data_IF_018120467864
#
_entry.id   IF_018120467864
#
_cell.length_a   1.000
_cell.length_b   1.000
_cell.length_c   1.000
_cell.angle_alpha   90.00
_cell.angle_beta   90.00
_cell.angle_gamma   90.00
#
_symmetry.space_group_name_H-M   'P 1'
#
loop_
_entity.id
_entity.type
_entity.pdbx_description
1 polymer ?
#
# COMPACT_ATOMS: atom_id res chain seq x y z
N UNK A 1 4.27 -17.85 20.72
CA UNK A 1 4.98 -17.46 19.49
C UNK A 1 6.91 -17.77 19.90
N UNK A 2 7.36 -18.44 18.91
CA UNK A 2 9.28 -18.77 18.77
C UNK A 2 9.81 -17.54 18.80
N UNK A 3 11.06 -17.83 19.99
CA UNK A 3 11.59 -16.75 19.62
C UNK A 3 12.36 -16.17 18.27
N UNK A 4 11.84 -17.13 17.45
CA UNK A 4 12.84 -16.66 15.45
C UNK A 4 11.63 -16.30 15.19
N UNK A 5 10.38 -16.16 15.53
CA UNK A 5 9.27 -15.69 15.34
C UNK A 5 8.75 -14.42 15.61
N UNK A 6 9.41 -14.26 17.12
CA UNK A 6 9.24 -12.92 17.54
C UNK A 6 10.70 -11.63 17.03
N UNK A 7 11.40 -12.23 16.21
CA UNK A 7 12.31 -11.92 15.65
C UNK A 7 12.20 -11.40 14.07
N UNK A 8 11.57 -12.63 13.39
CA UNK A 8 11.07 -12.26 12.09
C UNK A 8 9.77 -11.09 12.39
N UNK A 9 9.15 -11.01 13.30
CA UNK A 9 7.96 -10.11 13.52
C UNK A 9 8.32 -8.55 13.67
N UNK A 10 9.72 -8.08 14.61
CA UNK A 10 10.48 -7.70 14.44
C UNK A 10 11.14 -6.67 13.48
N UNK A 11 11.61 -7.75 13.12
CA UNK A 11 12.25 -7.35 11.74
C UNK A 11 11.66 -6.65 10.64
N UNK A 12 9.82 -7.25 10.60
CA UNK A 12 8.87 -6.48 9.61
C UNK A 12 8.24 -5.26 10.01
N UNK A 13 8.37 -4.89 11.65
CA UNK A 13 7.57 -3.45 12.34
C UNK A 13 9.14 -2.75 11.73
N UNK A 14 9.97 -3.14 11.70
CA UNK A 14 11.35 -2.61 11.42
C UNK A 14 10.88 -1.77 10.28
N UNK A 15 10.17 -2.84 9.43
CA UNK A 15 10.35 -2.53 7.58
C UNK A 15 9.45 -1.24 7.73
N UNK A 16 8.40 -1.87 8.50
CA UNK A 16 7.02 -0.61 8.07
C UNK A 16 7.69 0.65 8.88
N UNK A 17 8.09 0.64 9.68
CA UNK A 17 8.65 1.93 10.51
C UNK A 17 9.63 2.96 9.53
N UNK A 18 10.26 2.00 8.88
CA UNK A 18 10.95 2.84 7.83
C UNK A 18 10.42 3.42 6.56
N UNK A 19 9.49 2.29 5.92
CA UNK A 19 8.80 2.65 5.08
C UNK A 19 7.74 3.98 5.44
N UNK A 20 7.67 4.00 6.48
CA UNK A 20 6.39 5.13 7.07
C UNK A 20 7.22 6.36 6.89
N UNK A 21 8.37 6.62 7.80
CA UNK A 21 9.32 7.43 7.53
C UNK A 21 10.22 7.99 7.10
N UNK A 22 10.16 6.77 5.38
CA UNK A 22 10.54 7.51 3.96
C UNK A 22 9.12 8.18 3.54
N UNK A 23 7.85 8.19 3.88
CA UNK A 23 6.82 8.33 2.91
C UNK A 23 7.10 9.87 3.72
N UNK A 24 7.38 9.75 5.36
CA UNK A 24 7.05 11.35 5.82
C UNK A 24 8.17 12.82 5.50
N UNK A 25 9.65 12.05 5.05
CA UNK A 25 10.40 12.57 4.45
C UNK A 25 9.91 12.89 3.31
N UNK A 26 8.76 12.78 2.44
CA UNK A 26 8.77 12.66 1.24
C UNK A 26 7.19 13.19 1.22
N UNK A 27 7.09 13.08 1.95
CA UNK A 27 5.09 13.36 1.44
C UNK A 27 4.63 14.12 3.34
N UNK A 28 5.12 15.16 3.80
CA UNK A 28 4.88 15.65 4.44
C UNK A 28 3.60 16.02 5.02
N UNK A 29 2.99 16.41 4.23
CA UNK A 29 0.95 16.74 4.20
C UNK A 29 0.66 15.33 4.73
N UNK A 30 1.23 13.95 4.63
CA UNK A 30 0.28 13.11 5.17
C UNK A 30 0.71 12.57 6.84
N UNK A 31 1.34 13.54 7.32
CA UNK A 31 2.23 13.01 8.71
C UNK A 31 0.92 12.83 9.96
N UNK A 32 -0.32 13.19 9.94
CA UNK A 32 -1.13 12.76 10.78
C UNK A 32 -1.51 11.34 10.03
N UNK A 33 -1.80 11.16 8.88
CA UNK A 33 -2.15 9.64 8.40
C UNK A 33 -1.17 8.86 8.20
N UNK A 34 0.13 9.43 8.45
CA UNK A 34 0.96 8.18 8.14
C UNK A 34 1.61 7.77 9.41
N UNK A 35 0.96 8.79 10.72
CA UNK A 35 1.55 8.37 12.46
C UNK A 35 0.34 7.86 13.12
N UNK A 36 -0.61 7.35 12.68
CA UNK A 36 -1.88 6.92 13.15
C UNK A 36 -1.90 5.28 13.46
N UNK A 37 -1.44 4.95 12.38
CA UNK A 37 -0.94 3.13 12.36
C UNK A 37 -0.78 2.74 13.57
N UNK A 38 -1.31 1.76 14.01
CA UNK A 38 -0.92 0.62 14.91
C UNK A 38 -0.41 -1.21 14.05
N UNK A 39 0.91 -1.47 14.51
CA UNK A 39 0.73 -2.82 13.15
C UNK A 39 0.30 -3.88 14.06
N UNK A 40 -0.14 -4.76 13.48
CA UNK A 40 -0.88 -6.15 13.80
C UNK A 40 -0.20 -7.52 12.63
N UNK A 41 0.23 -8.28 13.44
CA UNK A 41 0.79 -9.70 12.35
C UNK A 41 -0.65 -10.75 12.01
N UNK A 42 -0.67 -10.68 10.70
CA UNK A 42 -1.92 -11.70 10.81
C UNK A 42 -1.60 -12.53 9.15
N UNK A 43 -1.59 -13.76 9.71
CA UNK A 43 -0.99 -14.68 8.45
C UNK A 43 -1.64 -14.81 6.97
N UNK A 44 -0.70 -14.48 6.07
CA UNK A 44 -1.34 -14.09 4.52
C UNK A 44 -1.86 -12.73 4.26
N UNK A 45 -2.05 -11.98 5.54
CA UNK A 45 -2.72 -10.52 4.59
C UNK A 45 -1.76 -8.95 4.77
N UNK A 46 -1.95 -8.47 4.04
CA UNK A 46 -1.57 -7.40 3.84
C UNK A 46 -2.85 -6.24 3.64
N UNK A 47 -3.30 -5.28 4.83
CA UNK A 47 -4.52 -4.78 4.71
C UNK A 47 -4.57 -3.71 5.72
N UNK A 48 -5.26 -2.72 5.88
CA UNK A 48 -5.57 -2.06 6.90
C UNK A 48 -7.28 -1.89 7.30
N UNK A 49 -7.44 -1.58 8.25
CA UNK A 49 -9.29 -1.18 8.58
C UNK A 49 -9.04 0.36 8.99
N UNK A 50 -8.20 1.51 8.37
CA UNK A 50 -7.62 2.33 9.02
C UNK A 50 -6.93 3.02 10.19
N UNK A 51 -7.24 1.76 10.92
CA UNK A 51 -6.64 2.11 12.73
C UNK A 51 -5.30 1.54 12.58
N UNK A 52 -5.04 0.40 12.34
CA UNK A 52 -4.11 -0.59 12.26
C UNK A 52 -3.99 -1.49 10.96
N UNK A 53 -2.42 -1.52 10.84
CA UNK A 53 -1.51 -2.51 9.02
C UNK A 53 -1.42 -3.48 9.82
N UNK A 54 -2.61 -4.69 8.96
CA UNK A 54 -1.94 -6.14 9.49
C UNK A 54 -1.15 -6.56 8.06
N UNK A 55 -0.47 -7.21 8.81
CA UNK A 55 0.91 -7.88 7.70
C UNK A 55 1.25 -9.11 7.78
N UNK A 56 2.00 -9.69 7.24
CA UNK A 56 2.80 -10.92 7.34
C UNK A 56 4.14 -10.80 6.93
N UNK A 57 4.66 -11.47 8.27
CA UNK A 57 6.20 -11.05 8.44
C UNK A 57 6.93 -11.76 7.37
N UNK A 58 6.80 -12.81 7.09
CA UNK A 58 7.72 -13.67 6.20
C UNK A 58 7.21 -13.13 5.06
N UNK A 59 6.11 -12.58 4.40
CA UNK A 59 5.95 -11.86 2.80
C UNK A 59 5.99 -10.64 2.97
N UNK A 60 6.15 -9.78 4.06
CA UNK A 60 6.80 -8.61 3.78
C UNK A 60 8.21 -8.59 3.69
N UNK A 61 9.03 -9.17 4.49
CA UNK A 61 10.61 -9.10 4.93
C UNK A 61 11.08 -9.91 2.79
N UNK A 62 10.21 -10.48 2.39
CA UNK A 62 10.62 -11.30 1.32
C UNK A 62 10.39 -10.56 0.44
N UNK A 63 9.18 -9.41 0.28
CA UNK A 63 8.81 -8.53 -0.61
C UNK A 63 10.28 -6.93 -0.44
N UNK A 64 10.53 -7.12 0.46
CA UNK A 64 11.61 -5.87 0.56
C UNK A 64 13.03 -6.60 0.49
N UNK A 65 13.00 -7.73 0.38
CA UNK A 65 14.37 -8.82 -0.11
C UNK A 65 14.56 -8.64 -1.56
N UNK A 66 13.71 -9.06 -2.11
CA UNK A 66 13.70 -8.91 -3.50
C UNK A 66 13.28 -7.01 -4.30
N UNK A 67 12.99 -6.14 -3.64
CA UNK A 67 12.89 -4.77 -3.81
C UNK A 67 12.18 -3.98 -2.53
N UNK A 68 13.31 -3.23 -2.45
CA UNK A 68 13.21 -2.58 -1.28
C UNK A 68 12.52 -1.40 -1.27
N UNK A 69 11.71 -0.95 -2.20
CA UNK A 69 11.25 0.06 -2.66
C UNK A 69 9.30 -0.55 -2.27
N UNK A 70 9.11 -1.88 -2.30
CA UNK A 70 7.64 -2.31 -2.65
C UNK A 70 7.14 -2.05 -1.65
N UNK A 71 7.12 -2.41 0.10
CA UNK A 71 7.03 -1.98 1.45
C UNK A 71 6.21 -0.12 1.04
N UNK A 72 7.33 0.11 0.96
CA UNK A 72 7.08 1.43 0.45
C UNK A 72 5.62 1.93 0.36
N UNK A 73 5.71 1.28 -1.54
CA UNK A 73 4.78 1.67 -2.57
C UNK A 73 3.69 1.01 -1.73
N UNK A 74 3.40 -0.66 -1.01
CA UNK A 74 2.54 -1.08 0.15
C UNK A 74 1.98 -0.10 0.75
N UNK A 75 2.61 0.30 1.73
CA UNK A 75 2.62 1.10 3.16
C UNK A 75 1.38 2.21 2.20
N UNK A 76 2.59 2.99 1.05
CA UNK A 76 1.41 4.84 0.89
C UNK A 76 -0.06 3.69 0.18
N UNK A 77 0.30 2.44 -0.67
CA UNK A 77 -0.84 2.48 -1.22
C UNK A 77 -2.33 2.57 0.27
N UNK A 78 -2.33 1.68 1.01
CA UNK A 78 -3.11 1.59 2.01
C UNK A 78 -3.45 2.87 2.47
N UNK A 79 -2.50 3.58 2.94
CA UNK A 79 -2.66 4.93 3.43
C UNK A 79 -3.63 5.59 2.98
N UNK A 80 -3.65 5.74 0.98
CA UNK A 80 -3.99 6.36 0.06
C UNK A 80 -5.83 5.85 0.45
N UNK A 81 -5.91 4.81 0.83
CA UNK A 81 -7.27 4.50 0.57
C UNK A 81 -8.07 4.47 1.82
N UNK A 82 -7.35 5.25 2.67
CA UNK A 82 -7.84 5.34 3.75
C UNK A 82 -8.21 6.80 3.80
N UNK A 83 -7.12 8.03 3.33
CA UNK A 83 -7.17 9.27 2.73
C UNK A 83 -8.17 9.49 1.80
N UNK A 84 -8.96 8.35 1.47
CA UNK A 84 -9.80 8.73 0.12
C UNK A 84 -11.17 8.19 0.57
N UNK A 85 -11.36 7.47 2.10
CA UNK A 85 -12.22 6.84 2.57
C UNK A 85 -12.80 5.92 1.87
N UNK A 86 -11.91 5.08 0.58
CA UNK A 86 -12.27 3.90 0.05
C UNK A 86 -13.04 3.18 0.68
N UNK A 87 -12.81 2.56 2.43
CA UNK A 87 -12.93 1.61 3.10
C UNK A 87 -14.51 1.80 3.29
N UNK A 88 -15.04 3.02 3.30
CA UNK A 88 -16.73 3.50 3.55
C UNK A 88 -17.42 3.77 2.76
N UNK A 89 -17.84 3.06 1.88
CA UNK A 89 -18.46 2.59 0.91
C UNK A 89 -19.74 1.80 0.69
N UNK A 90 -21.06 2.87 0.31
CA UNK A 90 -22.04 2.36 0.51
C UNK A 90 -22.55 0.93 -0.27
N UNK A 91 -23.78 0.33 0.82
CA UNK A 91 -23.76 -1.41 0.62
C UNK A 91 -24.60 -1.24 -0.88
N UNK A 92 -25.10 0.17 -1.26
CA UNK A 92 -25.41 0.13 -2.76
C UNK A 92 -24.63 -0.49 -4.69
N UNK A 93 -22.93 -0.57 -3.68
CA UNK A 93 -22.26 -0.24 -4.78
C UNK A 93 -21.53 -1.70 -4.57
N UNK A 94 -21.33 -2.38 -5.76
CA UNK A 94 -20.89 -3.48 -6.25
C UNK A 94 -19.23 -3.39 -5.95
N UNK A 95 -18.92 -4.12 -4.44
CA UNK A 95 -18.02 -4.40 -3.50
C UNK A 95 -16.90 -4.74 -4.43
N UNK A 96 -16.84 -5.82 -5.42
CA UNK A 96 -15.35 -5.81 -6.35
C UNK A 96 -15.49 -4.66 -7.32
N UNK A 97 -15.99 -4.56 -7.99
CA UNK A 97 -15.84 -3.10 -9.05
C UNK A 97 -15.25 -2.13 -8.29
N UNK A 98 -16.20 -2.00 -6.80
CA UNK A 98 -15.66 -0.86 -6.56
C UNK A 98 -13.92 -1.09 -5.30
N UNK A 99 -13.42 -2.17 -5.62
CA UNK A 99 -12.37 -2.23 -4.64
C UNK A 99 -11.12 -2.14 -6.11
N UNK A 100 -12.04 -2.41 -6.86
CA UNK A 100 -11.05 -2.95 -8.21
C UNK A 100 -11.02 -1.26 -8.51
N UNK A 101 -11.63 -0.81 -8.56
CA UNK A 101 -11.49 1.42 -8.99
C UNK A 101 -10.33 1.80 -8.03
N UNK A 102 -10.66 1.67 -6.74
CA UNK A 102 -9.97 2.47 -5.73
C UNK A 102 -8.78 1.98 -6.46
N UNK A 103 -8.40 0.85 -6.45
CA UNK A 103 -7.12 0.26 -5.97
C UNK A 103 -6.31 0.91 -7.67
N UNK A 104 -6.91 0.62 -8.65
CA UNK A 104 -6.40 1.75 -9.72
C UNK A 104 -6.26 2.85 -10.03
N UNK A 105 -6.80 3.80 -8.86
CA UNK A 105 -7.05 5.30 -8.58
C UNK A 105 -6.18 5.35 -8.02
N UNK A 106 -5.76 4.61 -6.66
CA UNK A 106 -4.56 4.90 -6.17
C UNK A 106 -3.49 4.69 -6.53
N UNK A 107 -3.30 3.09 -7.64
CA UNK A 107 -1.78 3.43 -8.44
C UNK A 107 -1.45 4.51 -8.90
N UNK A 108 -2.74 4.63 -9.52
CA UNK A 108 -2.25 5.97 -10.65
C UNK A 108 -1.65 7.06 -10.20
N UNK A 109 -2.43 7.44 -8.52
CA UNK A 109 -2.07 8.58 -8.05
C UNK A 109 -0.45 8.40 -7.26
N UNK A 110 -0.03 7.03 -7.09
CA UNK A 110 1.40 7.17 -6.70
C UNK A 110 2.23 7.12 -7.57
N UNK A 111 2.17 6.59 -9.16
CA UNK A 111 2.86 6.44 -9.93
C UNK A 111 2.77 8.16 -10.90
N UNK A 112 1.91 9.54 -10.00
CA UNK A 112 2.10 10.45 -10.64
C UNK A 112 2.92 11.12 -9.52
N UNK A 113 2.55 10.85 -8.41
CA UNK A 113 3.45 11.11 -7.73
C UNK A 113 4.97 10.87 -7.87
N UNK A 114 5.64 10.10 -8.67
CA UNK A 114 6.79 9.55 -8.59
C UNK A 114 8.14 9.71 -8.22
N UNK A 115 7.76 9.21 -6.97
CA UNK A 115 8.73 8.95 -5.76
C UNK A 115 9.40 7.93 -6.11
N UNK A 116 10.72 7.65 -6.07
CA UNK A 116 11.82 7.15 -6.29
C UNK A 116 11.50 6.04 -5.49
N UNK A 117 11.61 6.12 -4.32
CA UNK A 117 11.34 5.36 -2.42
C UNK A 117 9.80 4.26 -2.87
N UNK A 118 9.37 4.45 -3.87
CA UNK A 118 7.49 4.51 -4.11
C UNK A 118 8.05 3.33 -5.16
N UNK A 119 9.05 3.89 -6.23
CA UNK A 119 8.51 3.22 -7.38
C UNK A 119 9.37 1.74 -7.54
N UNK A 120 8.12 0.83 -7.47
CA UNK A 120 8.46 -0.79 -7.34
C UNK A 120 8.05 -0.66 -8.56
N UNK A 121 8.16 -2.25 -9.50
CA UNK A 121 8.04 -2.91 -10.50
C UNK A 121 6.70 -2.68 -10.76
N UNK A 122 6.00 -2.82 -10.35
CA UNK A 122 4.39 -2.86 -10.22
C UNK A 122 3.84 -1.57 -10.99
N UNK A 123 4.79 -0.14 -10.59
CA UNK A 123 4.69 1.14 -11.62
C UNK A 123 4.39 0.66 -12.77
N UNK A 124 5.57 -0.15 -13.41
CA UNK A 124 5.56 0.05 -14.96
C UNK A 124 4.17 -1.05 -15.39
N UNK A 125 3.86 -2.11 -14.85
CA UNK A 125 2.62 -2.67 -15.05
C UNK A 125 1.18 -1.09 -14.86
N UNK A 126 1.47 -0.74 -14.07
CA UNK A 126 -0.15 0.05 -13.61
C UNK A 126 0.12 1.28 -14.70
N UNK A 127 1.23 1.62 -15.03
CA UNK A 127 1.24 2.46 -16.37
C UNK A 127 0.94 2.10 -17.43
N UNK A 128 1.07 0.49 -18.29
CA UNK A 128 0.58 -0.39 -19.36
C UNK A 128 -0.99 -0.47 -18.97
N UNK A 129 -1.01 -0.63 -17.76
CA UNK A 129 -3.21 -1.15 -17.74
C UNK A 129 -3.37 0.30 -17.62
N UNK A 130 -3.21 1.39 -17.00
CA UNK A 130 -3.98 2.59 -17.32
C UNK A 130 -4.12 2.77 -18.49
N UNK A 131 -2.97 2.99 -19.28
CA UNK A 131 -2.44 3.46 -20.95
C UNK A 131 -3.85 2.18 -21.65
N UNK A 132 -4.15 0.89 -21.44
CA UNK A 132 -5.26 0.35 -21.80
C UNK A 132 -7.18 0.84 -21.72
N UNK A 133 -6.73 1.41 -20.21
CA UNK A 133 -8.00 1.49 -19.94
C UNK A 133 -8.71 3.04 -20.34
N UNK A 134 -7.22 3.89 -20.98
CA UNK A 134 -7.77 5.14 -21.18
C UNK A 134 -8.25 5.12 -22.59
N UNK A 135 -7.67 3.96 -23.48
CA UNK A 135 -7.25 3.76 -24.98
C UNK A 135 -9.38 2.90 -24.80
N UNK A 136 -9.80 1.77 -24.14
CA UNK A 136 -10.71 1.45 -24.23
C UNK A 136 -11.82 2.65 -24.10
N UNK A 137 -11.73 3.46 -23.06
CA UNK A 137 -12.85 4.79 -22.82
C UNK A 137 -12.52 5.95 -24.21
N UNK A 138 -11.37 5.76 -24.73
CA UNK A 138 -11.55 7.10 -25.76
C UNK A 138 -12.26 6.19 -27.52
N UNK A 139 -12.52 5.07 -27.28
CA UNK A 139 -13.03 4.41 -28.43
C UNK A 139 -14.67 4.13 -27.78
N UNK A 140 -15.07 4.57 -26.52
CA UNK A 140 -16.57 4.83 -26.62
C UNK A 140 -16.79 6.10 -26.98
#
# INVERSE_FOLDING_TARGET
MTEQEQRLDQLAQDVLRLSRNTLLVNLRFLDAALSQFAYRPAPGLLATDGQRIYYDARALLRGYRQEKERPVRDYLHMVLHCVFRHNFVDTLVDHACWDLACDMAVEAIISELDLRAAAASRQSRQAALLGQVKAAVKDL
#
